data_IF_538752231143
#
_entry.id   IF_538752231143
#
_cell.length_a   1.000
_cell.length_b   1.000
_cell.length_c   1.000
_cell.angle_alpha   90.00
_cell.angle_beta   90.00
_cell.angle_gamma   90.00
#
_symmetry.space_group_name_H-M   'P 1'
#
loop_
_entity.id
_entity.type
_entity.pdbx_description
1 polymer ?
#
# COMPACT_ATOMS: atom_id res chain seq x y z
N UNK A 1 6.65 14.15 12.91
CA UNK A 1 6.14 15.25 13.43
C UNK A 1 6.68 16.56 13.39
N UNK A 2 7.78 16.68 13.82
CA UNK A 2 8.27 18.23 13.67
C UNK A 2 8.41 18.42 11.88
N UNK A 3 8.60 17.70 10.85
CA UNK A 3 8.28 17.66 9.59
C UNK A 3 6.95 18.51 9.47
N UNK A 4 5.94 17.72 9.31
CA UNK A 4 4.50 17.88 9.32
C UNK A 4 4.01 19.49 9.52
N UNK A 5 5.02 19.76 11.27
CA UNK A 5 4.68 20.78 11.57
C UNK A 5 4.71 22.32 10.85
N UNK A 6 6.57 22.05 10.15
CA UNK A 6 6.63 22.41 9.17
C UNK A 6 5.74 23.10 8.22
N UNK A 7 5.80 21.78 7.88
CA UNK A 7 4.89 21.68 6.67
C UNK A 7 3.14 22.51 6.73
N UNK A 8 2.82 22.18 7.82
CA UNK A 8 1.69 23.03 7.92
C UNK A 8 1.76 24.23 8.41
N UNK A 9 3.09 24.72 8.76
CA UNK A 9 2.63 26.66 9.38
C UNK A 9 3.39 27.01 7.84
N UNK A 10 3.83 26.63 6.40
CA UNK A 10 3.79 26.65 5.03
C UNK A 10 2.99 26.32 4.37
N UNK A 11 1.75 25.78 5.02
CA UNK A 11 0.55 25.90 3.95
C UNK A 11 0.21 25.49 3.00
N UNK A 12 1.40 24.32 3.42
CA UNK A 12 1.43 22.43 2.98
C UNK A 12 0.59 21.64 3.83
N UNK A 13 -0.76 22.07 3.49
CA UNK A 13 -1.52 20.72 4.15
C UNK A 13 -3.02 20.14 3.23
N UNK A 14 -3.73 19.68 4.07
CA UNK A 14 -4.91 19.32 2.79
C UNK A 14 -6.20 19.95 3.67
N UNK A 15 -6.31 21.14 3.02
CA UNK A 15 -7.61 21.80 3.74
C UNK A 15 -8.95 21.37 3.11
N UNK A 16 -9.05 20.75 1.72
CA UNK A 16 -10.39 20.38 1.24
C UNK A 16 -10.25 19.20 0.64
N UNK A 17 -11.14 18.07 0.32
CA UNK A 17 -11.14 17.00 0.24
C UNK A 17 -12.02 16.98 -1.46
N UNK A 18 -12.16 18.31 -2.04
CA UNK A 18 -12.56 18.16 -2.95
C UNK A 18 -14.21 18.79 -3.22
N UNK A 19 -14.80 18.96 -4.34
CA UNK A 19 -15.80 19.19 -4.60
C UNK A 19 -16.78 18.35 -5.15
N UNK A 20 -18.38 18.03 -4.12
CA UNK A 20 -19.11 16.98 -4.53
C UNK A 20 -20.44 17.47 -4.27
N UNK A 21 -21.16 17.22 -5.53
CA UNK A 21 -22.59 17.55 -5.77
C UNK A 21 -22.56 18.97 -5.63
N UNK A 22 -21.39 20.10 -5.81
CA UNK A 22 -21.37 21.34 -6.16
C UNK A 22 -20.97 21.84 -4.79
N UNK A 23 -20.91 21.09 -3.72
CA UNK A 23 -20.45 21.57 -2.40
C UNK A 23 -18.66 21.23 -2.08
N UNK A 24 -18.07 21.90 -1.64
CA UNK A 24 -16.36 22.14 -1.26
C UNK A 24 -16.47 21.44 -0.04
N UNK A 25 -16.03 20.43 -0.37
CA UNK A 25 -15.42 19.88 1.58
C UNK A 25 -14.39 20.10 2.10
N UNK A 26 -14.44 20.94 2.96
CA UNK A 26 -13.50 21.83 3.37
C UNK A 26 -13.77 21.47 4.72
N UNK A 27 -12.08 20.64 5.02
CA UNK A 27 -12.30 20.07 6.68
C UNK A 27 -12.03 21.51 7.63
N UNK A 28 -12.82 21.14 9.11
CA UNK A 28 -12.76 22.04 9.74
C UNK A 28 -11.05 22.38 10.59
N UNK A 29 -11.14 23.63 10.78
CA UNK A 29 -9.60 24.15 10.82
C UNK A 29 -8.43 23.49 12.03
N UNK A 30 -9.46 23.09 13.17
CA UNK A 30 -9.02 22.18 14.37
C UNK A 30 -8.39 20.55 13.45
N UNK A 31 -8.96 19.84 12.38
CA UNK A 31 -8.42 18.88 11.86
C UNK A 31 -7.80 18.67 11.03
N UNK A 32 -7.20 19.75 9.99
CA UNK A 32 -6.62 19.73 9.19
C UNK A 32 -5.36 19.38 9.60
N UNK A 33 -5.11 19.74 10.82
CA UNK A 33 -3.25 19.18 11.30
C UNK A 33 -3.55 17.87 11.35
N UNK A 34 -4.15 16.85 12.34
CA UNK A 34 -4.13 15.49 12.83
C UNK A 34 -4.57 14.93 11.29
N UNK A 35 -5.26 15.31 10.32
CA UNK A 35 -5.80 14.60 9.24
C UNK A 35 -4.82 15.17 8.23
N UNK A 36 -3.62 15.58 8.43
CA UNK A 36 -2.48 15.91 7.17
C UNK A 36 -1.23 15.55 7.85
N UNK A 37 -1.14 15.18 8.79
CA UNK A 37 -0.08 14.86 9.91
C UNK A 37 -0.44 13.22 9.64
N UNK A 38 -1.44 12.40 9.42
CA UNK A 38 -2.06 11.19 9.11
C UNK A 38 -1.50 11.10 7.48
N UNK A 39 -1.77 11.70 6.87
CA UNK A 39 -1.33 11.43 5.43
C UNK A 39 -0.19 11.18 5.03
N UNK A 40 0.77 12.29 6.26
CA UNK A 40 2.19 12.08 5.45
C UNK A 40 2.49 11.05 6.21
N UNK A 41 2.56 11.03 7.94
CA UNK A 41 3.37 9.54 8.26
C UNK A 41 2.65 8.17 7.83
N UNK A 42 1.39 8.32 7.62
CA UNK A 42 0.58 6.83 7.01
C UNK A 42 1.22 6.95 5.45
N UNK A 43 1.33 7.32 4.70
CA UNK A 43 2.06 6.91 3.42
C UNK A 43 3.52 7.15 3.30
N UNK A 44 4.10 7.85 3.92
CA UNK A 44 5.73 7.58 4.11
C UNK A 44 5.88 6.15 5.15
N UNK A 45 4.96 5.88 5.92
CA UNK A 45 5.54 4.71 6.47
C UNK A 45 4.82 3.05 5.03
N UNK A 46 3.90 3.65 4.76
CA UNK A 46 3.39 2.81 3.61
C UNK A 46 4.32 2.46 2.42
N UNK A 47 5.17 3.57 1.49
CA UNK A 47 6.08 3.39 1.17
C UNK A 47 7.54 2.67 1.52
N UNK A 48 7.42 3.01 2.84
CA UNK A 48 8.87 2.55 3.97
C UNK A 48 8.52 0.73 3.31
N UNK A 49 7.19 0.48 3.87
CA UNK A 49 6.37 -1.17 4.35
C UNK A 49 6.60 -1.74 2.38
N UNK A 50 6.88 -1.07 1.25
CA UNK A 50 7.00 -1.30 0.11
C UNK A 50 8.57 -1.68 -0.44
N UNK A 51 9.42 -0.90 0.61
CA UNK A 51 10.98 -1.36 0.11
C UNK A 51 11.57 -2.99 0.46
N UNK A 52 10.60 -3.86 0.32
CA UNK A 52 10.90 -5.03 0.54
C UNK A 52 11.42 -5.77 -0.75
N UNK A 53 11.35 -5.74 -1.71
CA UNK A 53 12.35 -5.94 -2.76
C UNK A 53 13.34 -4.63 -3.68
N UNK A 54 14.31 -5.84 -4.02
CA UNK A 54 15.43 -4.82 -4.98
C UNK A 54 14.80 -3.87 -6.10
N UNK A 55 14.94 -2.75 -6.04
CA UNK A 55 14.31 -1.82 -7.03
C UNK A 55 12.99 -1.57 -7.16
N UNK A 56 12.18 -1.96 -6.26
CA UNK A 56 10.61 -1.84 -6.61
C UNK A 56 10.59 -0.31 -6.00
N UNK A 57 11.03 0.04 -4.85
CA UNK A 57 10.49 1.07 -3.91
C UNK A 57 11.02 2.52 -5.28
N UNK A 58 12.23 2.42 -5.22
CA UNK A 58 12.86 3.26 -6.67
C UNK A 58 12.36 3.49 -7.76
N UNK A 59 11.89 2.23 -8.40
CA UNK A 59 11.31 2.18 -9.54
C UNK A 59 9.19 2.31 -9.37
N UNK A 60 9.01 2.35 -8.28
CA UNK A 60 7.56 3.41 -8.15
C UNK A 60 7.64 4.08 -8.24
N UNK A 61 8.61 5.14 -7.15
CA UNK A 61 8.50 6.41 -6.97
C UNK A 61 9.19 7.19 -8.23
N UNK A 62 9.61 6.37 -9.14
CA UNK A 62 9.98 7.17 -10.28
C UNK A 62 8.66 7.88 -11.07
N UNK A 63 8.07 6.39 -11.17
CA UNK A 63 7.12 6.66 -11.87
C UNK A 63 5.85 7.72 -11.76
N UNK A 64 6.06 7.93 -9.68
CA UNK A 64 5.24 8.89 -9.51
C UNK A 64 5.85 10.26 -9.37
N UNK A 65 6.97 10.64 -9.59
CA UNK A 65 7.54 11.87 -9.55
C UNK A 65 7.58 11.73 -11.16
N UNK A 66 7.29 11.44 -12.05
CA UNK A 66 7.03 11.47 -13.22
C UNK A 66 5.93 11.97 -13.61
N UNK A 67 4.75 11.37 -13.11
CA UNK A 67 3.49 12.10 -12.95
C UNK A 67 3.39 13.65 -12.62
N UNK A 68 3.94 14.01 -11.49
CA UNK A 68 3.89 15.28 -10.46
C UNK A 68 5.25 15.94 -11.33
N UNK A 69 5.60 15.45 -12.12
CA UNK A 69 6.81 16.32 -13.24
C UNK A 69 5.76 16.95 -14.14
N UNK A 70 5.07 16.12 -14.85
CA UNK A 70 4.18 16.67 -15.61
C UNK A 70 3.29 17.63 -15.52
N UNK A 71 2.50 17.56 -13.88
CA UNK A 71 1.40 18.14 -13.30
C UNK A 71 2.25 19.37 -13.42
N UNK A 72 3.54 19.64 -12.65
CA UNK A 72 4.13 20.56 -12.51
C UNK A 72 4.77 21.60 -13.57
N UNK A 73 5.18 20.79 -14.84
CA UNK A 73 5.77 21.44 -16.05
C UNK A 73 3.81 22.05 -16.69
N UNK A 74 3.01 21.44 -16.33
CA UNK A 74 1.25 21.73 -17.44
C UNK A 74 1.09 23.12 -16.32
N UNK A 75 1.31 23.07 -15.47
CA UNK A 75 1.20 24.21 -13.86
C UNK A 75 1.98 25.50 -14.03
N UNK A 76 3.19 24.91 -14.50
CA UNK A 76 4.67 26.18 -14.29
C UNK A 76 4.69 26.06 -12.86
N UNK A 77 4.77 25.15 -11.83
CA UNK A 77 4.55 25.24 -10.61
C UNK A 77 6.46 24.68 -9.97
N UNK A 78 7.06 25.62 -9.83
CA UNK A 78 8.51 25.45 -9.01
C UNK A 78 9.00 24.33 -8.48
N UNK A 79 8.26 23.82 -7.40
CA UNK A 79 8.22 22.97 -6.24
C UNK A 79 8.57 21.27 -6.95
N UNK A 80 6.93 21.07 -7.62
CA UNK A 80 6.67 20.17 -8.61
C UNK A 80 8.05 19.86 -8.81
N UNK A 81 8.23 20.62 -10.15
CA UNK A 81 9.45 20.29 -11.52
C UNK A 81 10.94 20.13 -10.56
N UNK A 82 10.83 20.90 -9.69
CA UNK A 82 12.49 20.88 -9.21
C UNK A 82 12.47 19.62 -8.39
N UNK A 83 11.50 19.07 -7.51
CA UNK A 83 12.14 17.80 -6.69
C UNK A 83 11.67 16.80 -7.63
N UNK A 84 10.60 17.01 -8.64
CA UNK A 84 10.59 15.83 -9.29
C UNK A 84 12.13 15.10 -9.91
N UNK A 85 11.91 16.15 -10.83
CA UNK A 85 13.23 16.27 -11.87
C UNK A 85 14.80 15.65 -10.89
N UNK A 86 14.65 16.22 -9.90
CA UNK A 86 15.69 15.82 -8.89
C UNK A 86 15.87 14.20 -8.31
N UNK A 87 14.66 13.79 -8.01
CA UNK A 87 14.42 12.51 -7.73
C UNK A 87 14.55 11.68 -8.59
N UNK A 88 13.98 11.78 -9.44
CA UNK A 88 13.57 11.00 -11.02
C UNK A 88 15.42 10.88 -11.02
N UNK A 89 16.18 11.99 -11.28
CA UNK A 89 17.87 11.37 -11.43
C UNK A 89 18.52 10.85 -10.63
N UNK A 90 18.35 11.33 -9.34
CA UNK A 90 19.07 10.58 -8.11
C UNK A 90 18.52 8.95 -8.11
N UNK A 91 17.19 8.72 -8.55
CA UNK A 91 16.78 7.63 -8.37
C UNK A 91 17.35 6.47 -9.29
N UNK A 92 16.75 7.03 -10.72
CA UNK A 92 17.38 6.22 -11.46
C UNK A 92 19.11 5.71 -11.56
N UNK A 93 20.02 7.03 -10.78
CA UNK A 93 21.11 6.56 -10.70
C UNK A 93 21.08 5.63 -9.51
N UNK A 94 20.59 5.41 -8.38
CA UNK A 94 20.27 4.69 -7.16
C UNK A 94 19.93 3.53 -7.89
N UNK A 95 18.88 2.85 -8.88
CA UNK A 95 18.51 1.86 -9.08
C UNK A 95 20.07 1.08 -9.82
N UNK A 96 20.74 1.88 -10.47
CA UNK A 96 21.74 0.74 -10.90
C UNK A 96 22.44 0.10 -10.49
N UNK A 97 22.53 0.43 -9.03
CA UNK A 97 23.03 0.17 -7.68
C UNK A 97 21.77 -1.07 -7.01
N UNK A 98 20.51 -0.38 -7.17
CA UNK A 98 19.49 -1.10 -6.32
C UNK A 98 18.80 -2.36 -7.46
N UNK A 99 18.94 -2.77 -8.43
CA UNK A 99 18.44 -3.48 -9.25
C UNK A 99 18.45 -5.01 -8.82
N UNK A 100 17.68 -6.17 -8.82
CA UNK A 100 18.26 -6.96 -8.64
C UNK A 100 19.48 -8.25 -9.46
N UNK A 101 20.70 -8.79 -8.95
CA UNK A 101 20.42 -8.75 -7.31
C UNK A 101 21.24 -7.33 -6.88
N UNK A 102 20.73 -6.44 -5.71
CA UNK A 102 20.59 -5.35 -5.25
C UNK A 102 22.83 -4.98 -4.50
N UNK A 103 23.62 -4.48 -5.08
CA UNK A 103 24.45 -3.98 -4.16
C UNK A 103 24.33 -3.02 -3.18
N UNK A 104 23.23 -2.05 -3.17
CA UNK A 104 22.94 -1.14 -2.28
C UNK A 104 21.58 -1.15 -1.95
N UNK A 105 21.26 -1.15 -0.70
CA UNK A 105 19.77 -0.93 0.01
C UNK A 105 19.21 -0.12 -0.13
N UNK A 106 18.34 0.59 0.12
CA UNK A 106 18.03 1.94 0.30
C UNK A 106 17.31 2.12 1.64
N UNK A 107 17.44 1.25 2.76
CA UNK A 107 16.97 1.11 3.79
C UNK A 107 16.24 2.17 4.57
N UNK A 108 15.75 2.43 5.61
CA UNK A 108 14.15 2.90 6.15
C UNK A 108 14.92 4.59 6.21
N UNK A 109 16.25 4.66 6.13
CA UNK A 109 16.47 5.98 6.10
C UNK A 109 16.13 6.74 4.53
N UNK A 110 16.35 5.96 3.22
CA UNK A 110 16.09 5.93 2.42
C UNK A 110 14.51 6.08 2.16
N UNK A 111 13.64 5.30 2.18
CA UNK A 111 12.16 4.84 1.80
C UNK A 111 11.71 5.93 2.51
N UNK A 112 11.89 6.40 3.85
CA UNK A 112 10.96 7.24 4.76
C UNK A 112 11.43 8.68 3.71
N UNK A 113 12.37 9.39 3.42
CA UNK A 113 12.91 10.49 2.79
C UNK A 113 11.96 10.47 1.56
N UNK A 114 12.26 9.18 0.79
CA UNK A 114 11.56 9.54 -0.51
C UNK A 114 9.64 9.93 -0.18
N UNK A 115 9.23 8.87 1.06
CA UNK A 115 7.61 8.73 0.96
C UNK A 115 7.57 9.78 1.71
N UNK A 116 8.16 11.12 2.39
CA UNK A 116 7.94 12.37 2.99
C UNK A 116 7.78 13.56 1.87
N UNK A 117 8.85 13.56 0.72
CA UNK A 117 8.78 13.87 -0.80
C UNK A 117 7.48 14.15 -1.50
N UNK A 118 7.64 12.34 -1.84
CA UNK A 118 6.34 12.19 -2.47
C UNK A 118 4.75 12.79 -1.61
N UNK A 119 4.80 12.67 -0.16
CA UNK A 119 3.37 13.50 -0.03
C UNK A 119 3.62 14.72 0.04
N UNK A 120 4.19 15.25 0.43
CA UNK A 120 4.66 16.96 0.04
C UNK A 120 4.39 17.09 -1.56
N UNK A 121 4.86 16.76 -2.56
CA UNK A 121 4.16 16.63 -3.72
C UNK A 121 2.65 16.49 -4.02
N UNK A 122 2.30 15.56 -3.46
CA UNK A 122 0.89 14.66 -3.39
C UNK A 122 -0.07 16.01 -3.07
N UNK A 123 0.27 16.46 -1.53
CA UNK A 123 -0.43 18.02 -1.02
C UNK A 123 -0.52 18.83 -2.09
N UNK A 124 0.74 19.34 -2.46
CA UNK A 124 0.82 20.35 -3.19
C UNK A 124 -0.07 20.27 -4.84
N UNK A 125 0.50 18.90 -5.62
CA UNK A 125 -0.35 19.08 -6.70
C UNK A 125 -2.03 18.57 -6.07
N UNK A 126 -2.67 18.81 -4.88
CA UNK A 126 -4.09 19.18 -4.73
C UNK A 126 -4.23 20.78 -5.36
N UNK A 127 -3.56 21.39 -5.08
CA UNK A 127 -4.03 22.68 -5.72
C UNK A 127 -4.54 22.54 -7.48
N UNK A 128 -3.59 21.74 -8.24
CA UNK A 128 -3.70 21.45 -10.10
C UNK A 128 -5.28 20.22 -10.24
N UNK A 129 -5.31 19.45 -9.56
CA UNK A 129 -5.64 18.16 -9.64
C UNK A 129 -6.91 17.54 -8.52
N UNK A 130 -7.79 16.68 -8.92
CA UNK A 130 -8.66 16.78 -7.98
C UNK A 130 -7.86 15.28 -6.81
N UNK A 131 -7.95 15.56 -5.76
CA UNK A 131 -7.75 14.11 -4.62
C UNK A 131 -7.68 12.85 -4.80
N UNK A 132 -8.85 12.62 -5.86
CA UNK A 132 -8.64 11.27 -6.29
C UNK A 132 -7.35 11.03 -7.57
N UNK A 133 -7.53 11.86 -7.91
CA UNK A 133 -6.18 12.03 -9.17
C UNK A 133 -5.08 11.43 -8.01
N UNK A 134 -4.62 12.62 -6.94
CA UNK A 134 -3.84 12.03 -6.37
C UNK A 134 -3.37 10.82 -5.59
N UNK A 135 -4.39 10.67 -5.04
CA UNK A 135 -4.73 8.82 -4.95
C UNK A 135 -4.41 7.95 -5.70
N UNK A 136 -5.07 8.10 -7.18
CA UNK A 136 -4.03 7.28 -8.09
C UNK A 136 -2.84 7.02 -8.73
N UNK A 137 -1.99 8.78 -8.29
CA UNK A 137 -0.58 8.71 -8.92
C UNK A 137 0.04 7.80 -7.25
N UNK A 138 -0.42 7.72 -6.58
CA UNK A 138 0.03 7.64 -5.51
C UNK A 138 -0.54 6.03 -4.64
N UNK A 139 -1.33 5.30 -5.55
CA UNK A 139 -1.87 4.28 -5.30
C UNK A 139 -1.15 3.08 -4.71
N UNK A 140 -0.03 3.03 -5.11
CA UNK A 140 0.21 1.32 -5.24
C UNK A 140 0.48 0.92 -3.49
N UNK A 141 1.51 1.65 -3.02
CA UNK A 141 2.21 1.59 -1.22
C UNK A 141 0.61 1.99 -0.62
N UNK A 142 -0.79 2.76 -0.77
CA UNK A 142 -1.57 3.10 -0.12
C UNK A 142 -2.14 1.60 0.11
N UNK A 143 -2.22 0.43 -1.36
CA UNK A 143 -2.99 -0.58 -1.38
C UNK A 143 -2.71 -1.30 -0.97
N UNK A 144 -1.69 -1.72 -0.87
CA UNK A 144 -0.59 -2.64 -0.71
C UNK A 144 -0.80 -2.53 1.05
N UNK A 145 -0.67 -1.47 1.68
CA UNK A 145 -0.71 -1.84 3.17
C UNK A 145 -2.25 -1.98 3.33
N UNK A 146 -3.36 -1.10 2.77
CA UNK A 146 -4.67 -1.35 3.22
C UNK A 146 -5.16 -2.96 3.21
N UNK A 147 -4.68 -3.23 2.03
CA UNK A 147 -4.70 -5.04 1.80
C UNK A 147 -4.07 -5.61 3.26
N UNK A 148 -2.85 -5.34 3.23
CA UNK A 148 -2.13 -6.21 4.86
C UNK A 148 -2.63 -5.74 6.26
N UNK A 149 -3.58 -4.73 6.41
CA UNK A 149 -4.19 -4.06 7.48
C UNK A 149 -5.45 -4.63 7.65
N UNK A 150 -6.15 -5.11 6.69
CA UNK A 150 -7.28 -5.65 5.96
C UNK A 150 -6.76 -6.99 6.48
N UNK A 151 -5.83 -7.97 6.26
CA UNK A 151 -5.44 -9.69 6.51
C UNK A 151 -5.40 -9.31 7.58
N UNK A 152 -4.94 -8.61 8.66
CA UNK A 152 -4.59 -8.69 9.91
C UNK A 152 -5.90 -8.40 10.85
N UNK A 153 -6.47 -7.38 10.77
CA UNK A 153 -8.11 -7.38 10.94
C UNK A 153 -8.69 -8.70 11.43
N UNK A 154 -8.72 -9.44 9.67
CA UNK A 154 -9.64 -10.45 9.57
C UNK A 154 -8.89 -11.76 10.09
N UNK A 155 -7.51 -11.76 10.70
CA UNK A 155 -6.91 -13.03 11.70
C UNK A 155 -7.13 -12.48 13.24
N UNK A 156 -7.72 -11.68 13.35
CA UNK A 156 -7.64 -10.69 14.83
C UNK A 156 -6.75 -10.27 15.55
N UNK A 157 -5.47 -9.88 14.99
CA UNK A 157 -4.11 -9.01 15.14
C UNK A 157 -4.50 -7.60 14.69
N UNK A 158 -3.99 -7.22 15.57
CA UNK A 158 -3.51 -5.57 15.40
C UNK A 158 -3.29 -4.77 14.17
N UNK A 159 -3.89 -4.53 13.46
CA UNK A 159 -3.42 -3.29 11.90
C UNK A 159 -2.49 -2.71 12.18
N UNK A 160 -1.60 -2.97 13.54
CA UNK A 160 -0.61 -1.73 13.84
C UNK A 160 0.83 -2.65 13.99
N UNK A 161 0.69 -3.89 13.96
CA UNK A 161 1.89 -5.06 14.61
C UNK A 161 2.94 -5.20 12.91
N UNK A 162 3.61 -4.75 13.15
CA UNK A 162 4.88 -4.79 12.09
C UNK A 162 4.72 -6.68 11.57
N UNK A 163 4.41 -6.30 10.33
CA UNK A 163 4.74 -7.90 9.85
C UNK A 163 5.15 -8.00 8.28
N UNK A 164 5.92 -8.77 7.74
CA UNK A 164 7.05 -8.76 6.44
C UNK A 164 5.53 -9.35 5.38
N UNK A 165 4.41 -9.66 5.96
CA UNK A 165 3.97 -10.40 4.42
C UNK A 165 2.98 -8.99 3.51
N UNK A 166 3.39 -8.93 3.17
CA UNK A 166 3.12 -7.72 1.57
C UNK A 166 2.82 -8.29 0.54
N UNK A 167 2.17 -7.54 -0.58
CA UNK A 167 1.77 -8.18 -1.86
C UNK A 167 3.20 -8.49 -2.60
N UNK A 168 4.59 -7.68 -2.48
CA UNK A 168 5.39 -8.14 -3.16
C UNK A 168 5.99 -9.86 -3.10
N UNK A 169 6.00 -9.92 -1.14
CA UNK A 169 6.56 -11.33 -0.73
C UNK A 169 5.09 -12.30 -1.40
N UNK A 170 4.04 -11.82 -1.63
CA UNK A 170 2.92 -12.86 -2.03
C UNK A 170 3.29 -13.38 -3.56
N UNK A 171 3.45 -12.18 -4.41
CA UNK A 171 3.83 -12.33 -6.09
C UNK A 171 4.90 -12.99 -5.97
N UNK A 172 6.28 -12.75 -5.12
CA UNK A 172 7.40 -13.83 -5.21
C UNK A 172 7.30 -14.80 -4.90
N UNK A 173 6.37 -15.52 -3.77
CA UNK A 173 6.13 -16.71 -3.24
C UNK A 173 5.48 -17.63 -4.07
N UNK A 174 4.35 -16.58 -5.04
CA UNK A 174 3.68 -17.44 -6.14
C UNK A 174 4.55 -17.26 -8.04
N UNK A 175 5.53 -17.02 -7.87
CA UNK A 175 6.27 -17.30 -9.07
C UNK A 175 7.89 -17.45 -9.01
N UNK A 176 8.19 -17.29 -7.69
CA UNK A 176 9.90 -17.40 -7.43
C UNK A 176 11.28 -15.97 -8.11
N UNK A 177 10.47 -15.40 -8.69
CA UNK A 177 11.28 -14.14 -9.08
C UNK A 177 11.07 -12.46 -8.78
N UNK A 178 11.76 -12.21 -8.51
CA UNK A 178 12.39 -10.87 -8.06
C UNK A 178 11.66 -9.21 -9.05
N UNK A 179 12.49 -9.52 -10.06
CA UNK A 179 12.40 -9.19 -11.14
C UNK A 179 11.12 -9.11 -12.10
N UNK A 180 10.53 -10.11 -12.03
CA UNK A 180 9.03 -10.41 -12.86
C UNK A 180 8.16 -9.44 -11.74
N UNK A 181 7.93 -9.49 -10.56
CA UNK A 181 7.34 -8.97 -9.65
C UNK A 181 7.41 -7.80 -9.55
N UNK A 182 8.38 -6.77 -9.41
CA UNK A 182 9.07 -6.14 -9.56
C UNK A 182 8.43 -4.88 -11.32
N UNK A 183 8.57 -6.22 -12.15
CA UNK A 183 7.75 -5.49 -13.53
C UNK A 183 6.57 -4.80 -13.38
N UNK A 184 5.81 -6.10 -12.82
CA UNK A 184 4.21 -6.03 -12.41
C UNK A 184 3.68 -4.66 -11.99
N UNK A 185 4.39 -4.72 -10.69
CA UNK A 185 4.24 -3.43 -9.58
C UNK A 185 4.19 -2.29 -10.46
N UNK A 186 5.20 -1.74 -11.21
CA UNK A 186 5.60 -0.79 -11.75
C UNK A 186 4.34 -0.43 -12.93
N UNK A 187 4.41 -1.47 -13.54
CA UNK A 187 3.29 -1.55 -14.50
C UNK A 187 1.99 -1.30 -14.11
N UNK A 188 1.90 -2.14 -12.83
CA UNK A 188 0.22 -1.99 -12.61
C UNK A 188 0.45 -0.05 -11.80
N UNK A 189 1.44 0.27 -10.84
CA UNK A 189 1.76 1.88 -11.00
C UNK A 189 1.89 2.71 -12.02
N UNK A 190 1.67 2.45 -13.31
CA UNK A 190 1.94 3.27 -14.30
C UNK A 190 0.61 3.16 -14.55
N UNK A 191 0.39 2.42 -15.00
CA UNK A 191 -1.73 2.38 -15.29
C UNK A 191 -2.29 3.24 -13.72
N UNK A 192 -1.64 2.93 -12.68
CA UNK A 192 -2.53 3.97 -11.61
C UNK A 192 -2.23 5.38 -12.33
N UNK A 193 -1.45 5.60 -12.11
CA UNK A 193 -0.37 7.48 -12.37
C UNK A 193 -1.03 7.75 -14.18
N UNK A 194 -0.96 7.03 -15.01
CA UNK A 194 -1.82 7.31 -16.22
C UNK A 194 -3.39 7.85 -16.05
N UNK A 195 -4.21 6.64 -15.54
CA UNK A 195 -5.49 7.25 -15.05
C UNK A 195 -5.93 8.20 -14.41
N UNK A 196 -4.71 8.12 -13.28
CA UNK A 196 -4.77 9.61 -12.20
C UNK A 196 -4.61 11.35 -13.00
N UNK A 197 -3.52 10.90 -13.81
CA UNK A 197 -3.29 12.00 -14.65
C UNK A 197 -4.65 12.41 -15.68
N UNK A 198 -4.81 11.52 -16.39
CA UNK A 198 -6.26 11.53 -17.37
C UNK A 198 -7.71 11.77 -16.18
N UNK A 199 -7.56 11.76 -15.57
CA UNK A 199 -8.73 12.07 -14.69
C UNK A 199 -9.06 13.37 -14.14
N UNK A 200 -7.70 13.87 -14.09
CA UNK A 200 -6.99 15.24 -13.44
C UNK A 200 -8.13 16.37 -13.05
N UNK A 201 -8.65 16.83 -14.68
CA UNK A 201 -10.03 17.60 -14.93
C UNK A 201 -11.41 16.83 -14.68
N UNK A 202 -11.52 15.87 -14.71
CA UNK A 202 -12.61 15.51 -14.45
C UNK A 202 -13.49 15.78 -13.04
N UNK A 203 -14.74 15.41 -12.89
CA UNK A 203 -15.61 15.82 -12.03
C UNK A 203 -14.92 14.54 -10.50
N UNK A 204 -14.39 16.02 -9.62
CA UNK A 204 -14.28 14.88 -8.33
C UNK A 204 -15.30 13.57 -7.74
N UNK A 205 -16.54 13.50 -8.03
CA UNK A 205 -17.39 12.90 -7.51
C UNK A 205 -17.17 10.78 -8.73
N UNK A 206 -16.85 11.35 -9.86
CA UNK A 206 -16.68 10.68 -11.29
C UNK A 206 -15.30 9.91 -11.21
N UNK A 207 -14.21 10.98 -10.54
CA UNK A 207 -12.95 10.30 -10.24
C UNK A 207 -12.72 9.21 -8.78
N UNK A 208 -13.81 10.18 -7.78
CA UNK A 208 -13.36 9.31 -6.57
C UNK A 208 -14.27 7.79 -6.54
N UNK A 209 -15.47 8.15 -7.95
CA UNK A 209 -16.26 6.56 -7.78
C UNK A 209 -15.30 5.82 -8.66
N UNK A 210 -14.51 6.64 -9.30
CA UNK A 210 -13.32 5.29 -10.36
C UNK A 210 -12.79 5.03 -9.21
N UNK A 211 -11.56 5.72 -8.78
CA UNK A 211 -10.93 5.39 -7.84
C UNK A 211 -11.43 3.89 -6.92
N UNK A 212 -12.55 4.08 -6.13
CA UNK A 212 -13.77 3.26 -5.16
C UNK A 212 -13.64 2.44 -5.69
N UNK A 213 -14.10 2.04 -7.26
CA UNK A 213 -14.28 1.04 -7.92
C UNK A 213 -13.04 0.21 -8.42
N UNK A 214 -12.00 0.67 -8.82
CA UNK A 214 -10.87 0.38 -9.18
C UNK A 214 -10.20 -0.35 -7.40
N UNK A 215 -10.12 -0.04 -6.57
CA UNK A 215 -9.67 -0.23 -5.41
C UNK A 215 -11.00 -1.08 -4.60
N UNK A 216 -12.12 -1.11 -4.75
CA UNK A 216 -13.00 -2.61 -4.51
C UNK A 216 -12.40 -3.82 -5.62
N UNK A 217 -12.23 -3.70 -6.94
CA UNK A 217 -11.73 -4.80 -7.74
C UNK A 217 -10.26 -5.68 -7.20
N UNK A 218 -9.61 -4.37 -7.15
CA UNK A 218 -8.13 -4.75 -6.60
C UNK A 218 -7.82 -5.52 -4.88
N UNK A 219 -8.68 -5.30 -4.15
CA UNK A 219 -8.85 -5.79 -2.76
C UNK A 219 -9.78 -7.13 -3.23
N UNK A 220 -10.73 -7.42 -3.86
CA UNK A 220 -11.21 -8.75 -4.64
C UNK A 220 -10.16 -9.27 -5.31
N UNK A 221 -9.64 -9.00 -6.05
CA UNK A 221 -8.44 -9.96 -6.65
C UNK A 221 -7.05 -10.24 -6.07
N UNK A 222 -6.87 -9.66 -4.75
CA UNK A 222 -5.86 -9.27 -4.00
C UNK A 222 -6.04 -10.11 -2.50
N UNK A 223 -7.20 -10.23 -2.29
CA UNK A 223 -7.56 -11.00 -0.55
C UNK A 223 -8.32 -12.46 -1.37
N UNK A 224 -6.83 -13.09 -1.62
CA UNK A 224 -7.44 -14.49 -1.79
C UNK A 224 -8.01 -15.26 -0.68
N UNK A 225 -8.21 -14.43 0.68
CA UNK A 225 -8.86 -14.99 1.63
C UNK A 225 -10.67 -15.68 1.45
N UNK A 226 -11.22 -14.53 0.26
CA UNK A 226 -12.45 -14.76 0.21
C UNK A 226 -12.85 -16.23 -0.14
N UNK A 227 -11.98 -16.21 -1.57
CA UNK A 227 -11.75 -17.48 -1.96
C UNK A 227 -11.06 -18.82 -1.36
N UNK A 228 -10.50 -18.50 -0.44
CA UNK A 228 -10.26 -19.92 0.28
C UNK A 228 -11.01 -20.05 1.26
N UNK A 229 -12.13 -19.29 2.58
CA UNK A 229 -13.17 -19.50 2.96
C UNK A 229 -14.26 -19.72 2.30
N UNK A 230 -14.48 -19.34 1.09
CA UNK A 230 -15.69 -20.26 0.20
C UNK A 230 -15.47 -21.37 -0.44
N UNK A 231 -14.01 -22.27 -0.42
CA UNK A 231 -13.75 -23.42 -0.84
C UNK A 231 -13.72 -24.03 0.16
N UNK A 232 -13.44 -23.42 1.55
CA UNK A 232 -13.39 -24.65 2.56
C UNK A 232 -14.85 -24.83 2.76
N UNK A 233 -15.91 -23.88 3.22
CA UNK A 233 -17.63 -23.88 3.60
C UNK A 233 -17.76 -24.89 2.24
N UNK A 234 -17.53 -24.93 0.91
CA UNK A 234 -18.18 -25.44 0.07
C UNK A 234 -17.28 -26.97 -0.24
N UNK A 235 -16.24 -27.46 0.21
CA UNK A 235 -15.61 -28.67 0.47
C UNK A 235 -16.71 -29.55 1.45
N UNK A 236 -17.03 -30.89 0.97
CA UNK A 236 -17.46 -31.56 2.03
C UNK A 236 -17.05 -31.94 3.23
N UNK A 237 -17.59 -31.92 4.13
CA UNK A 237 -17.22 -32.67 5.48
C UNK A 237 -16.66 -33.85 5.59
N UNK A 238 -15.01 -33.97 5.43
CA UNK A 238 -14.91 -35.32 5.55
C UNK A 238 -15.14 -35.92 7.31
N UNK A 239 -15.80 -36.38 7.28
CA UNK A 239 -16.24 -36.69 8.25
C UNK A 239 -15.67 -38.16 8.45
N UNK A 240 -14.94 -38.84 7.74
CA UNK A 240 -14.01 -39.96 8.34
C UNK A 240 -12.62 -39.78 9.03
N UNK A 241 -12.00 -38.01 8.46
CA UNK A 241 -11.30 -37.23 9.39
C UNK A 241 -11.42 -37.43 10.86
N UNK A 242 -12.73 -36.64 10.43
CA UNK A 242 -13.52 -35.91 11.83
C UNK A 242 -13.67 -37.29 13.36
N UNK A 243 -14.32 -38.72 12.73
CA UNK A 243 -14.42 -39.76 13.40
C UNK A 243 -13.12 -40.74 13.91
N UNK A 244 -11.74 -40.15 13.46
CA UNK A 244 -10.89 -40.86 13.68
C UNK A 244 -10.10 -40.04 14.60
N UNK A 245 -10.89 -38.65 14.69
CA UNK A 245 -9.87 -38.24 16.19
C UNK A 245 -10.47 -38.28 17.24
N UNK A 246 -11.77 -38.51 17.04
CA UNK A 246 -12.99 -38.94 18.20
C UNK A 246 -12.41 -40.12 18.57
N UNK A 247 -11.84 -41.16 18.04
CA UNK A 247 -11.71 -42.36 18.04
C UNK A 247 -10.26 -42.48 18.94
N UNK A 248 -8.94 -41.50 18.25
CA UNK A 248 -8.01 -41.39 19.21
C UNK A 248 -7.79 -40.70 20.43
N UNK A 249 -8.99 -39.96 20.63
CA UNK A 249 -9.43 -39.30 21.88
C UNK A 249 -9.93 -40.31 23.12
N UNK A 250 -10.72 -40.80 22.42
CA UNK A 250 -11.09 -42.20 23.41
C UNK A 250 -10.35 -42.91 23.83
N UNK A 251 -9.21 -43.53 23.32
CA UNK A 251 -8.22 -44.60 23.37
C UNK A 251 -7.01 -43.80 24.49
N UNK A 252 -7.10 -42.55 24.74
CA UNK A 252 -6.27 -41.93 25.92
C UNK A 252 -7.02 -41.74 27.12
N UNK A 253 -8.39 -42.47 27.51
CA UNK A 253 -8.89 -42.47 29.09
C UNK A 253 -9.13 -43.92 29.47
N UNK A 254 -8.31 -44.75 29.22
CA UNK A 254 -8.18 -46.04 30.11
C UNK A 254 -6.79 -46.41 30.52
N UNK A 255 -6.66 -45.90 31.91
CA UNK A 255 -5.59 -46.46 32.35
C UNK A 255 -5.47 -47.62 32.62
N UNK A 256 -4.15 -48.17 32.44
CA UNK A 256 -3.80 -49.40 32.66
C UNK A 256 -3.18 -49.36 33.98
N UNK A 257 -3.87 -50.21 34.57
CA UNK A 257 -3.83 -50.75 36.05
C UNK A 257 -3.71 -52.14 35.91
N UNK A 258 -2.94 -52.82 36.54
CA UNK A 258 -2.68 -54.15 37.45
C UNK A 258 -2.84 -55.60 37.05
N UNK A 259 -2.13 -56.53 36.81
CA UNK A 259 -1.86 -57.69 37.59
C UNK A 259 -0.38 -58.47 37.23
N UNK A 260 0.29 -58.18 38.08
CA UNK A 260 0.81 -59.59 39.11
C UNK A 260 1.50 -61.11 38.05
N UNK A 261 2.83 -61.18 38.46
CA UNK A 261 3.76 -62.28 38.30
C UNK A 261 4.81 -62.15 39.34
N UNK A 262 5.19 -62.48 40.75
CA UNK A 262 5.38 -63.94 40.72
C UNK A 262 5.70 -64.09 42.34
N UNK A 263 6.07 -65.74 42.41
CA UNK A 263 5.66 -66.92 42.14
C UNK A 263 4.58 -67.55 42.87
#
# INVERSE_FOLDING_TARGET
>A
FFSSVLLYINDIAIFNLGTYFGYELVLPSWFVFPFTFFAIAGYTNALNLMDGLDGLASSISIVMFMAFLAIGLEHADELLITLSSFFIVTLLAFLLFNWNPAKIFMGDSGSLALGMVIVILSIKALEYITPASVLFIIALPILDTFIVMTRRIQRGISPFKADKNHMHHFLYNVKGDVKYTVMILVMMQMVFSIIGYQVSLANNLISLVLFSLLFYIYLNLFDQRLKRRKKEILLPIDWRSYFHRIRCVVQLTHPLGYDSLLP
#
